data_IF_011520980797
#
_entry.id   IF_011520980797
#
_cell.length_a   1.000
_cell.length_b   1.000
_cell.length_c   1.000
_cell.angle_alpha   90.00
_cell.angle_beta   90.00
_cell.angle_gamma   90.00
#
_symmetry.space_group_name_H-M   'P 1'
#
loop_
_entity.id
_entity.type
_entity.pdbx_description
1 polymer ?
#
# COMPACT_ATOMS: atom_id res chain seq x y z
N UNK A 1 2.72 -16.01 6.19
CA UNK A 1 2.81 -14.56 6.07
C UNK A 1 2.45 -14.23 4.34
N UNK A 2 1.46 -13.26 4.04
CA UNK A 2 1.86 -12.65 3.17
C UNK A 2 2.98 -11.33 3.24
N UNK A 3 4.05 -11.02 2.02
CA UNK A 3 4.77 -10.06 2.06
C UNK A 3 4.74 -8.80 0.89
N UNK A 4 5.20 -7.78 1.28
CA UNK A 4 5.24 -6.74 0.38
C UNK A 4 6.25 -6.05 0.46
N UNK A 5 7.01 -5.55 -0.64
CA UNK A 5 7.86 -4.71 -0.58
C UNK A 5 8.04 -3.25 -1.70
N UNK A 6 7.64 -2.19 -0.76
CA UNK A 6 7.66 -0.65 -1.58
C UNK A 6 8.59 -0.03 -1.27
N UNK A 7 8.95 0.69 -2.47
CA UNK A 7 10.21 1.63 -2.95
C UNK A 7 10.13 3.15 -2.70
N UNK A 8 10.97 4.21 -2.66
CA UNK A 8 11.06 5.41 -2.87
C UNK A 8 12.33 5.73 -3.12
N UNK A 9 12.69 6.89 -4.12
CA UNK A 9 13.67 7.70 -4.15
C UNK A 9 13.66 8.82 -3.25
N UNK A 10 15.40 9.49 -2.86
CA UNK A 10 15.12 10.19 -1.68
C UNK A 10 15.45 11.76 -2.69
N UNK A 11 16.60 11.30 -3.96
CA UNK A 11 16.36 12.71 -5.01
C UNK A 11 14.79 13.31 -5.50
N UNK A 12 13.68 12.44 -5.61
CA UNK A 12 12.67 12.95 -6.15
C UNK A 12 11.83 13.21 -4.84
N UNK A 13 12.03 13.57 -3.65
CA UNK A 13 11.25 13.95 -2.88
C UNK A 13 11.49 15.03 -2.94
N UNK A 14 9.92 16.15 -2.43
CA UNK A 14 9.77 17.69 -2.63
C UNK A 14 9.88 18.30 -1.59
N UNK A 15 11.73 18.06 -1.48
CA UNK A 15 12.18 18.95 0.02
C UNK A 15 13.78 19.67 -0.48
N UNK A 16 13.74 20.81 -0.15
CA UNK A 16 15.51 21.54 -0.29
C UNK A 16 16.37 20.77 0.51
N UNK A 17 15.78 19.88 2.14
CA UNK A 17 16.95 19.56 3.10
C UNK A 17 17.00 18.29 2.73
N UNK A 18 18.07 17.48 2.36
CA UNK A 18 18.47 16.22 2.42
C UNK A 18 17.94 15.26 3.48
N UNK A 19 18.04 15.96 4.69
CA UNK A 19 17.67 15.19 5.91
C UNK A 19 15.95 15.05 5.93
N UNK A 20 15.31 15.82 5.43
CA UNK A 20 13.79 15.95 5.68
C UNK A 20 13.60 14.90 3.90
N UNK A 21 14.27 15.14 2.89
CA UNK A 21 13.79 13.97 1.68
C UNK A 21 14.22 12.69 2.04
N UNK A 22 14.81 11.98 3.14
CA UNK A 22 15.40 11.04 3.52
C UNK A 22 13.91 10.56 4.17
N UNK A 23 13.33 11.32 5.36
CA UNK A 23 12.83 11.20 5.52
C UNK A 23 11.13 11.09 4.97
N UNK A 24 10.93 11.80 4.09
CA UNK A 24 9.96 11.60 3.13
C UNK A 24 10.22 10.41 2.22
N UNK A 25 11.05 9.69 1.74
CA UNK A 25 11.15 8.57 0.91
C UNK A 25 11.10 7.20 2.10
N UNK A 26 11.82 7.49 3.09
CA UNK A 26 11.21 6.08 4.50
C UNK A 26 9.48 6.58 3.93
N UNK A 27 8.61 7.05 4.65
CA UNK A 27 7.37 7.24 4.22
C UNK A 27 6.90 7.31 2.93
N UNK A 28 7.30 7.53 2.01
CA UNK A 28 6.78 7.15 0.83
C UNK A 28 6.88 5.99 -0.04
N UNK A 29 8.12 4.65 0.66
CA UNK A 29 8.70 3.34 0.36
C UNK A 29 7.46 2.66 1.11
N UNK A 30 6.98 3.24 2.72
CA UNK A 30 6.06 2.56 3.25
C UNK A 30 4.89 2.51 2.54
N UNK A 31 4.14 3.62 2.16
CA UNK A 31 3.09 3.62 1.81
C UNK A 31 2.70 3.28 0.23
N UNK A 32 3.98 3.06 -0.23
CA UNK A 32 4.21 2.06 -1.43
C UNK A 32 3.71 0.47 -1.06
N UNK A 33 4.74 0.20 -0.29
CA UNK A 33 4.81 -1.07 0.57
C UNK A 33 2.73 -2.04 0.74
N UNK A 34 2.17 -0.95 1.28
CA UNK A 34 0.95 -1.15 1.67
C UNK A 34 0.23 -1.08 0.25
N UNK A 35 0.81 -0.36 -0.38
CA UNK A 35 -0.26 -0.54 -2.09
C UNK A 35 0.15 -1.55 -2.60
N UNK A 36 1.43 -1.68 -2.96
CA UNK A 36 1.52 -3.27 -3.12
C UNK A 36 1.10 -4.69 -2.38
N UNK A 37 1.05 -4.64 -1.03
CA UNK A 37 0.33 -5.55 -0.20
C UNK A 37 -1.34 -5.45 -0.46
N UNK A 38 -1.94 -4.61 -0.43
CA UNK A 38 -2.86 -4.34 -0.97
C UNK A 38 -3.79 -4.79 -2.64
N UNK A 39 -3.13 -4.64 -3.02
CA UNK A 39 -2.79 -5.69 -4.47
C UNK A 39 -2.47 -6.83 -4.41
N UNK A 40 -1.85 -7.19 -3.77
CA UNK A 40 -1.75 -8.59 -3.26
C UNK A 40 -3.08 -9.53 -3.06
N UNK A 41 -3.49 -8.60 -2.02
CA UNK A 41 -4.80 -9.22 -1.34
C UNK A 41 -5.85 -9.02 -2.01
N UNK A 42 -6.19 -7.93 -2.97
CA UNK A 42 -7.14 -8.00 -3.67
C UNK A 42 -7.39 -8.12 -5.25
N UNK A 43 -5.97 -7.84 -5.61
CA UNK A 43 -5.72 -8.57 -7.11
C UNK A 43 -5.39 -6.75 -7.40
N UNK A 44 -5.08 -6.83 -8.61
CA UNK A 44 -4.97 -5.60 -9.46
C UNK A 44 -6.05 -5.71 -10.68
N UNK A 45 -7.01 -4.77 -10.81
CA UNK A 45 -7.75 -4.30 -11.87
C UNK A 45 -7.09 -3.54 -12.87
N UNK A 46 -7.12 -4.26 -14.01
CA UNK A 46 -6.81 -3.34 -15.56
C UNK A 46 -7.94 -2.97 -15.81
N UNK A 47 -8.34 -1.68 -16.43
CA UNK A 47 -9.47 -1.40 -16.30
C UNK A 47 -10.47 -1.24 -17.58
N UNK A 48 -12.23 -1.09 -17.97
CA UNK A 48 -12.58 -0.70 -18.71
C UNK A 48 -13.57 0.51 -18.35
N UNK A 49 -14.21 0.17 -17.21
CA UNK A 49 -15.28 0.86 -16.55
C UNK A 49 -15.42 1.32 -14.90
N UNK A 50 -14.18 0.94 -13.96
CA UNK A 50 -14.07 1.14 -12.81
C UNK A 50 -14.02 -0.25 -12.19
N UNK A 51 -13.66 -0.66 -11.25
CA UNK A 51 -13.95 -1.27 -9.47
C UNK A 51 -12.42 -1.22 -8.82
N UNK A 52 -12.05 -1.08 -7.95
CA UNK A 52 -11.35 -1.09 -6.37
C UNK A 52 -12.30 -1.36 -5.71
N UNK A 53 -13.40 -1.20 -5.09
CA UNK A 53 -14.21 -1.12 -6.06
C UNK A 53 -15.70 0.18 -5.85
N UNK A 54 -15.11 1.32 -6.86
CA UNK A 54 -15.85 2.55 -6.84
C UNK A 54 -14.86 3.74 -5.82
N UNK A 55 -14.17 3.63 -5.09
CA UNK A 55 -13.25 4.26 -4.79
C UNK A 55 -11.77 4.76 -4.98
N UNK A 56 -11.54 5.76 -5.84
CA UNK A 56 -10.59 6.61 -6.08
C UNK A 56 -11.30 8.07 -6.31
N UNK A 57 -12.48 8.24 -5.23
CA UNK A 57 -13.01 9.47 -5.69
C UNK A 57 -12.01 10.74 -4.28
N UNK A 58 -11.14 11.52 -4.78
CA UNK A 58 -10.64 12.29 -4.74
C UNK A 58 -9.07 12.29 -3.75
N UNK A 59 -8.21 12.83 -4.06
CA UNK A 59 -6.49 12.54 -3.82
C UNK A 59 -6.26 13.28 -2.83
N UNK A 60 -6.45 12.45 -1.42
CA UNK A 60 -6.03 12.42 -0.56
C UNK A 60 -6.52 11.28 0.76
N UNK A 61 -8.04 11.03 0.29
CA UNK A 61 -8.42 10.11 1.71
C UNK A 61 -7.99 8.11 1.00
N UNK A 62 -7.18 8.45 -0.68
CA UNK A 62 -6.46 7.26 -0.67
C UNK A 62 -5.31 6.87 0.12
N UNK A 63 -4.52 7.35 0.64
CA UNK A 63 -3.57 7.32 1.95
C UNK A 63 -4.25 6.70 3.16
N UNK A 64 -5.39 7.43 3.66
CA UNK A 64 -6.10 6.82 4.54
C UNK A 64 -6.81 5.72 4.66
N UNK A 65 -6.74 5.56 3.02
CA UNK A 65 -7.57 4.65 3.09
C UNK A 65 -6.53 3.01 3.40
N UNK A 66 -5.74 3.57 2.55
CA UNK A 66 -4.71 2.13 2.07
C UNK A 66 -4.20 1.98 3.10
N UNK A 67 -4.01 2.27 4.53
CA UNK A 67 -3.35 2.30 6.22
C UNK A 67 -4.71 1.29 6.74
N UNK A 68 -6.06 1.71 6.55
CA UNK A 68 -6.93 1.53 6.77
C UNK A 68 -7.61 0.15 6.34
N UNK A 69 -6.82 -0.23 4.96
CA UNK A 69 -7.55 -1.74 4.32
C UNK A 69 -7.13 -2.74 4.34
N UNK A 70 -5.76 -2.78 4.73
CA UNK A 70 -4.78 -3.26 5.36
C UNK A 70 -4.38 -3.36 7.09
N UNK A 71 -5.56 -3.71 7.92
CA UNK A 71 -5.14 -3.50 9.05
C UNK A 71 -4.54 -5.07 9.92
N UNK A 72 -3.37 -4.91 10.31
CA UNK A 72 -2.81 -5.45 11.43
C UNK A 72 -1.27 -5.74 9.89
N UNK A 73 -1.13 -5.40 9.69
CA UNK A 73 0.05 -5.15 8.56
C UNK A 73 1.47 -4.73 9.24
N UNK A 74 2.68 -5.85 9.49
CA UNK A 74 3.33 -5.74 10.79
C UNK A 74 5.01 -5.29 9.77
N UNK A 75 5.68 -4.07 10.10
CA UNK A 75 6.65 -3.71 9.54
C UNK A 75 8.09 -4.36 9.60
N UNK A 76 8.17 -5.31 8.55
CA UNK A 76 9.95 -5.71 8.96
C UNK A 76 10.89 -5.69 8.95
N UNK A 77 10.64 -4.04 7.67
CA UNK A 77 12.30 -3.91 7.61
C UNK A 77 11.81 -2.43 6.60
N UNK A 78 12.69 -1.66 6.99
CA UNK A 78 13.32 -0.43 6.20
C UNK A 78 14.50 -0.31 6.18
N UNK A 79 14.91 -0.52 5.03
CA UNK A 79 16.41 -0.14 4.46
C UNK A 79 16.92 0.53 3.52
N UNK A 80 17.61 0.97 3.37
CA UNK A 80 18.50 1.84 2.18
C UNK A 80 19.25 0.53 1.05
N UNK A 81 18.24 1.11 -0.20
CA UNK A 81 18.88 0.25 -1.12
C UNK A 81 19.81 1.13 -1.94
N UNK A 82 21.03 1.24 -2.64
CA UNK A 82 22.02 1.46 -3.19
C UNK A 82 21.94 3.20 -2.34
N UNK A 83 22.43 4.20 -3.07
CA UNK A 83 22.54 5.55 -2.16
C UNK A 83 21.26 6.73 -2.41
N UNK A 84 20.34 6.24 -3.41
CA UNK A 84 19.27 7.08 -3.38
C UNK A 84 17.82 6.52 -3.21
N UNK A 85 17.42 5.34 -2.48
CA UNK A 85 16.39 4.95 -2.39
C UNK A 85 16.43 4.08 -1.19
N UNK A 86 14.78 3.91 -0.63
CA UNK A 86 15.08 3.12 0.43
C UNK A 86 13.53 2.22 0.30
N UNK A 87 14.12 1.01 0.58
CA UNK A 87 12.98 0.10 0.89
C UNK A 87 12.53 -0.41 1.76
N UNK A 88 10.76 -0.69 2.03
CA UNK A 88 10.30 -0.85 2.88
C UNK A 88 9.64 -2.90 2.76
N UNK A 89 9.88 -3.18 3.40
CA UNK A 89 8.88 -4.75 3.26
C UNK A 89 8.07 -4.67 4.61
N UNK A 90 6.84 -5.22 4.34
CA UNK A 90 5.75 -5.28 5.11
C UNK A 90 5.14 -6.94 4.94
N UNK A 91 4.70 -7.41 6.52
CA UNK A 91 4.06 -8.62 6.12
C UNK A 91 3.12 -8.62 6.98
N UNK A 92 1.93 -9.47 6.59
CA UNK A 92 -0.07 -9.76 7.17
C UNK A 92 0.42 -11.00 7.18
N UNK A 93 -0.38 -11.18 8.11
CA UNK A 93 -1.00 -12.86 8.63
C UNK A 93 -1.55 -13.49 8.29
N UNK A 94 -1.57 -14.86 7.06
CA UNK A 94 -2.36 -15.51 6.09
C UNK A 94 -3.67 -15.25 6.92
N UNK A 95 -4.09 -15.88 7.49
CA UNK A 95 -5.96 -15.61 8.20
C UNK A 95 -6.15 -14.25 8.46
N UNK A 96 -5.30 -13.30 8.49
CA UNK A 96 -5.75 -11.84 8.34
C UNK A 96 -6.63 -11.62 6.43
N UNK A 97 -5.17 -12.16 5.77
CA UNK A 97 -5.05 -11.89 4.17
C UNK A 97 -6.54 -12.75 4.04
N UNK A 98 -6.99 -13.95 4.80
CA UNK A 98 -8.19 -14.67 3.86
C UNK A 98 -9.28 -14.12 4.79
N UNK A 99 -9.66 -13.27 5.98
CA UNK A 99 -10.23 -12.84 6.43
C UNK A 99 -11.21 -11.29 5.70
N UNK A 100 -10.13 -10.60 5.26
CA UNK A 100 -9.91 -9.38 4.32
C UNK A 100 -10.18 -9.59 2.62
N UNK A 101 -10.19 -10.79 2.46
CA UNK A 101 -10.65 -11.69 1.28
C UNK A 101 -12.18 -12.22 1.23
N UNK A 102 -12.67 -12.47 2.05
CA UNK A 102 -14.17 -12.87 2.80
C UNK A 102 -14.91 -11.83 2.59
N UNK A 103 -14.17 -10.67 3.40
CA UNK A 103 -14.94 -9.27 3.63
C UNK A 103 -15.05 -8.66 2.10
N UNK A 104 -14.35 -8.45 1.35
CA UNK A 104 -14.32 -8.17 0.20
C UNK A 104 -15.41 -8.85 -0.66
N UNK A 105 -15.05 -10.19 -0.95
CA UNK A 105 -16.18 -11.07 -1.25
C UNK A 105 -17.84 -10.81 -1.13
N UNK A 106 -17.94 -10.49 -0.12
CA UNK A 106 -19.24 -10.30 0.59
C UNK A 106 -19.51 -8.74 0.28
N UNK A 107 -19.35 -7.90 0.23
CA UNK A 107 -19.17 -6.92 -0.39
C UNK A 107 -19.80 -6.01 -1.65
N UNK A 108 -18.44 -7.51 -2.25
CA UNK A 108 -18.72 -7.54 -4.07
C UNK A 108 -20.31 -8.32 -4.09
N UNK A 109 -20.34 -9.13 -3.79
CA UNK A 109 -22.14 -9.86 -3.81
C UNK A 109 -23.09 -9.14 -3.45
N UNK A 110 -23.09 -8.15 -2.56
CA UNK A 110 -23.70 -7.38 -2.11
C UNK A 110 -24.05 -6.04 -2.75
N UNK A 111 -23.11 -5.61 -3.27
CA UNK A 111 -23.40 -4.57 -4.50
C UNK A 111 -23.59 -5.29 -5.86
N UNK A 112 -23.80 -6.00 -6.27
CA UNK A 112 -24.46 -6.88 -7.11
C UNK A 112 -25.79 -7.08 -7.25
N UNK A 113 -26.22 -6.73 -6.66
CA UNK A 113 -28.10 -7.05 -6.45
C UNK A 113 -28.50 -5.37 -6.26
#
# INVERSE_FOLDING_TARGET
TLTATGYAVISVQNHKNHAQQRLMAIRASKLDAYRSLTEQVYGQQLDASSTVADMVVTNDTFRAKVEGVIYGARLVSITPVGDDTYETTLSLDRDVVQDLRILYMGQVAAKGR
#
